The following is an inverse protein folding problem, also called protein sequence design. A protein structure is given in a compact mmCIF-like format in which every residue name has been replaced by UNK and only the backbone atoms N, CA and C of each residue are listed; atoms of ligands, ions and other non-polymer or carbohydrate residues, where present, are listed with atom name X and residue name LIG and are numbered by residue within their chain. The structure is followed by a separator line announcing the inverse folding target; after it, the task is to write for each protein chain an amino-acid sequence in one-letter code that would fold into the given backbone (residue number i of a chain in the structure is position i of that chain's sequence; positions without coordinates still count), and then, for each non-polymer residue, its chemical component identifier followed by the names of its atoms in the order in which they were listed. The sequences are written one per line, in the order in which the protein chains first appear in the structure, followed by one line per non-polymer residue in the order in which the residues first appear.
data_IF_118414327003
#
_entry.id   IF_118414327003
#
_cell.length_a   1.000
_cell.length_b   1.000
_cell.length_c   1.000
_cell.angle_alpha   90.00
_cell.angle_beta   90.00
_cell.angle_gamma   90.00
#
_symmetry.space_group_name_H-M   'P 1'
#
loop_
_entity.id
_entity.type
_entity.pdbx_description
1 polymer ?
#
# COMPACT_ATOMS: atom_id res chain seq x y z
N UNK A 1 -9.11 3.12 -12.30
CA UNK A 1 -7.60 2.59 -11.93
C UNK A 1 -6.29 2.97 -12.43
N UNK A 2 -6.23 3.16 -13.72
CA UNK A 2 -4.57 3.75 -14.12
C UNK A 2 -5.40 5.43 -13.54
N UNK A 3 -5.70 5.83 -13.64
CA UNK A 3 -6.05 7.08 -12.95
C UNK A 3 -5.95 7.42 -11.63
N UNK A 4 -6.08 6.29 -10.71
CA UNK A 4 -5.44 6.59 -9.73
C UNK A 4 -4.35 5.78 -9.48
N UNK A 5 -3.73 4.80 -9.95
CA UNK A 5 -2.49 4.66 -9.68
C UNK A 5 -1.31 5.80 -10.10
N UNK A 6 -1.79 6.55 -11.28
CA UNK A 6 -0.95 7.92 -11.47
C UNK A 6 -1.19 9.08 -10.18
N UNK A 7 -2.45 9.23 -9.09
CA UNK A 7 -2.03 9.92 -8.45
C UNK A 7 -1.78 8.99 -7.02
N UNK A 8 -1.30 7.89 -7.01
CA UNK A 8 -0.39 6.93 -6.03
C UNK A 8 1.42 7.51 -6.89
N UNK A 9 1.46 7.62 -7.77
CA UNK A 9 2.70 7.95 -8.44
C UNK A 9 3.30 8.92 -7.79
N UNK A 10 2.32 10.25 -7.79
CA UNK A 10 2.43 11.52 -8.04
C UNK A 10 3.02 11.46 -6.49
N UNK A 11 1.84 11.05 -5.68
CA UNK A 11 2.40 10.98 -3.99
C UNK A 11 3.35 10.51 -3.66
N UNK A 12 3.61 9.36 -4.35
CA UNK A 12 5.13 8.84 -4.05
C UNK A 12 6.66 9.61 -4.44
N UNK A 13 6.29 10.37 -5.29
CA UNK A 13 7.06 11.21 -6.16
C UNK A 13 6.92 12.62 -5.27
N UNK A 14 5.99 13.09 -4.67
CA UNK A 14 6.67 14.14 -3.50
C UNK A 14 7.05 13.51 -2.39
N UNK A 15 6.83 12.44 -1.73
CA UNK A 15 7.30 11.83 -0.86
C UNK A 15 8.96 12.08 -0.88
N UNK A 16 9.19 11.12 -1.93
CA UNK A 16 10.93 11.16 -2.14
C UNK A 16 11.38 13.00 -2.29
N UNK A 17 10.74 13.32 -2.65
CA UNK A 17 10.99 14.82 -3.34
C UNK A 17 11.29 15.28 -1.16
N UNK A 18 10.61 15.48 -1.00
CA UNK A 18 10.46 16.22 0.63
C UNK A 18 10.69 15.24 1.42
N UNK A 19 10.55 13.86 1.38
CA UNK A 19 10.71 13.34 2.89
C UNK A 19 12.02 12.43 2.66
N UNK A 20 13.11 13.13 2.11
CA UNK A 20 14.71 12.99 1.94
C UNK A 20 15.09 12.44 3.35
N UNK A 21 14.97 13.32 4.64
CA UNK A 21 15.93 13.34 6.05
C UNK A 21 14.90 11.99 6.09
N UNK A 22 13.70 11.49 6.16
CA UNK A 22 13.10 10.46 7.17
C UNK A 22 14.12 9.01 6.16
N UNK A 23 14.08 9.31 4.94
CA UNK A 23 14.77 8.15 4.06
C UNK A 23 15.90 7.84 4.21
N UNK A 24 16.49 8.46 4.12
CA UNK A 24 18.46 8.59 4.34
C UNK A 24 18.77 8.43 5.94
N UNK A 25 17.78 8.65 6.75
CA UNK A 25 17.72 7.86 8.58
C UNK A 25 17.18 6.73 8.79
N UNK A 26 16.58 5.99 7.57
CA UNK A 26 16.12 4.49 7.53
C UNK A 26 15.39 4.29 9.05
N UNK A 27 14.47 5.62 9.08
CA UNK A 27 12.91 5.85 9.87
C UNK A 27 12.10 4.45 9.79
N UNK A 28 11.47 3.93 11.05
CA UNK A 28 10.59 2.56 10.79
C UNK A 28 9.38 3.30 9.82
N UNK A 29 8.77 1.71 9.30
CA UNK A 29 7.46 2.20 8.40
C UNK A 29 6.45 2.74 8.55
N UNK A 30 6.07 2.52 9.86
CA UNK A 30 4.83 3.46 10.62
C UNK A 30 5.21 4.97 10.53
N UNK A 31 6.61 5.75 10.30
CA UNK A 31 6.61 6.66 10.02
C UNK A 31 6.41 7.63 8.52
N UNK A 32 6.93 6.40 7.96
CA UNK A 32 7.29 6.58 6.59
C UNK A 32 5.37 6.42 6.00
N UNK A 33 4.67 5.32 6.17
CA UNK A 33 3.37 4.88 6.43
C UNK A 33 2.53 7.03 6.19
N UNK A 34 2.49 7.23 7.55
CA UNK A 34 2.18 8.39 7.76
C UNK A 34 2.40 9.12 6.87
N UNK A 35 3.81 9.57 6.32
CA UNK A 35 4.12 10.89 5.49
C UNK A 35 3.87 10.41 4.34
N UNK A 36 3.52 9.04 3.56
CA UNK A 36 3.41 8.99 2.49
C UNK A 36 1.69 9.37 2.47
N UNK A 37 1.34 8.76 3.74
CA UNK A 37 -0.51 9.30 3.59
C UNK A 37 -0.91 10.80 3.56
N UNK A 38 -0.08 11.49 4.08
CA UNK A 38 -0.50 12.90 3.69
C UNK A 38 -0.39 13.39 2.10
N UNK A 39 0.75 12.78 1.36
CA UNK A 39 1.28 13.23 0.30
C UNK A 39 -0.17 12.21 -0.46
N UNK A 40 -0.71 11.08 -0.50
CA UNK A 40 -1.71 10.57 -0.69
C UNK A 40 -3.01 11.68 -0.68
N UNK A 41 -2.99 11.93 0.68
CA UNK A 41 -4.53 12.65 1.01
C UNK A 41 -4.72 13.74 -0.26
N UNK A 42 -3.37 14.75 -0.32
CA UNK A 42 -3.18 15.74 -1.88
C UNK A 42 -3.60 15.54 -2.65
N UNK A 43 -3.55 13.81 -3.52
CA UNK A 43 -3.84 13.80 -4.61
C UNK A 43 -4.92 13.09 -5.21
N UNK A 44 -5.77 12.92 -4.06
CA UNK A 44 -7.73 12.54 -3.73
C UNK A 44 -8.48 13.02 -3.05
N UNK A 45 -8.33 14.28 -3.81
CA UNK A 45 -9.72 15.31 -3.11
C UNK A 45 -11.13 14.89 -3.18
N UNK A 46 -11.82 15.16 -2.63
CA UNK A 46 -13.32 14.63 -2.16
C UNK A 46 -13.05 12.92 -1.03
N UNK A 47 -12.17 12.66 -0.94
CA UNK A 47 -11.58 11.36 -0.40
C UNK A 47 -11.32 11.47 0.73
N UNK A 48 -11.24 10.83 2.02
CA UNK A 48 -10.31 10.90 2.84
C UNK A 48 -9.08 9.51 3.06
N UNK A 49 -7.99 9.89 3.87
CA UNK A 49 -7.03 8.94 3.75
C UNK A 49 -6.77 8.87 4.78
N UNK A 50 -6.47 7.37 5.79
CA UNK A 50 -6.82 7.52 6.68
C UNK A 50 -5.62 5.78 6.83
N UNK A 51 -4.91 6.01 7.71
CA UNK A 51 -4.14 4.84 8.30
C UNK A 51 -4.83 4.02 9.61
N UNK A 52 -4.60 3.00 9.35
CA UNK A 52 -4.90 1.89 10.08
C UNK A 52 -6.50 1.76 10.33
N UNK A 53 -7.11 2.23 9.34
CA UNK A 53 -8.53 2.13 9.00
C UNK A 53 -9.55 0.44 8.59
N UNK A 54 -9.77 0.56 9.94
CA UNK A 54 -10.31 -1.61 10.25
C UNK A 54 -11.89 -1.59 10.16
N UNK A 55 -12.52 -0.66 9.27
CA UNK A 55 -14.10 -0.66 9.12
C UNK A 55 -14.25 -0.50 7.76
N UNK A 56 -15.01 -1.53 7.22
CA UNK A 56 -15.87 -1.44 5.94
C UNK A 56 -17.60 -1.32 6.54
N UNK A 57 -17.52 0.32 5.94
CA UNK A 57 -18.83 0.78 7.14
C UNK A 57 -18.61 0.59 8.43
N UNK A 58 -19.97 0.41 8.78
CA UNK A 58 -20.65 -0.26 10.18
C UNK A 58 -19.36 -1.17 10.91
N UNK A 59 -19.16 -2.18 10.28
CA UNK A 59 -18.43 -3.60 10.39
C UNK A 59 -16.92 -3.16 10.41
N UNK A 60 -16.13 -3.79 11.52
CA UNK A 60 -14.99 -4.45 11.40
C UNK A 60 -14.22 -5.52 10.59
N UNK A 61 -13.46 -4.72 10.03
CA UNK A 61 -13.07 -5.97 8.92
C UNK A 61 -11.97 -7.33 9.53
N UNK A 62 -12.38 -8.12 9.29
CA UNK A 62 -11.92 -9.57 9.79
C UNK A 62 -11.58 -10.41 8.46
N UNK A 63 -10.25 -10.57 8.75
CA UNK A 63 -9.64 -11.88 7.69
C UNK A 63 -10.86 -13.04 7.68
N UNK A 64 -11.13 -13.45 6.82
CA UNK A 64 -12.40 -14.93 6.66
C UNK A 64 -10.87 -15.74 7.89
N UNK A 65 -11.79 -16.54 8.45
CA UNK A 65 -11.43 -18.15 9.33
C UNK A 65 -10.84 -18.89 8.64
N UNK A 66 -9.68 -19.40 8.79
CA UNK A 66 -8.74 -20.00 8.21
C UNK A 66 -7.44 -19.85 7.19
N UNK A 67 -7.14 -18.36 7.19
CA UNK A 67 -6.16 -17.82 6.55
C UNK A 67 -4.98 -17.81 7.64
N UNK A 68 -4.34 -19.14 7.33
CA UNK A 68 -3.41 -18.73 8.56
C UNK A 68 -2.22 -18.06 8.07
N UNK A 69 -0.77 -17.76 8.75
CA UNK A 69 -0.36 -18.11 10.35
C UNK A 69 0.10 -17.01 10.53
N UNK A 70 -0.22 -15.99 11.90
CA UNK A 70 0.35 -15.58 13.19
C UNK A 70 0.10 -15.99 14.63
N UNK A 71 0.43 -16.02 15.37
CA UNK A 71 0.41 -17.03 16.47
C UNK A 71 -0.48 -15.87 17.60
N UNK A 72 -1.65 -15.67 17.40
CA UNK A 72 -2.59 -15.82 18.62
C UNK A 72 -4.04 -15.65 18.05
N UNK A 73 -4.55 -17.46 18.41
CA UNK A 73 -5.69 -18.03 17.94
C UNK A 73 -6.80 -17.93 19.17
N UNK A 74 -7.46 -16.56 19.24
CA UNK A 74 -8.91 -16.08 19.90
C UNK A 74 -9.48 -15.25 19.68
N UNK A 75 -9.74 -14.47 18.53
CA UNK A 75 -10.13 -13.63 18.05
C UNK A 75 -9.88 -13.31 16.55
N UNK A 76 -10.87 -13.11 15.77
CA UNK A 76 -10.80 -13.15 14.23
C UNK A 76 -10.02 -11.94 14.21
N UNK A 77 -8.27 -11.88 13.78
CA UNK A 77 -7.93 -10.29 13.77
C UNK A 77 -8.08 -9.49 13.21
N UNK A 78 -8.47 -8.48 13.26
CA UNK A 78 -9.20 -7.67 12.53
C UNK A 78 -7.82 -6.98 11.73
N UNK A 79 -7.94 -7.01 10.24
CA UNK A 79 -7.30 -6.21 9.13
C UNK A 79 -7.10 -4.80 9.23
N UNK A 80 -5.65 -4.35 9.32
CA UNK A 80 -5.45 -2.88 9.71
C UNK A 80 -4.89 -3.10 8.47
N UNK A 81 -5.32 -2.15 7.02
CA UNK A 81 -4.36 -1.93 5.74
C UNK A 81 -3.70 -0.22 6.34
N UNK A 82 -2.19 -0.16 5.90
CA UNK A 82 -1.52 0.54 6.47
C UNK A 82 -2.05 1.81 6.20
N UNK A 83 -2.37 2.37 4.33
CA UNK A 83 -3.20 3.60 4.28
C UNK A 83 -4.71 3.17 3.89
N UNK A 84 -5.70 4.00 3.49
CA UNK A 84 -6.94 3.87 2.60
C UNK A 84 -7.17 5.14 1.88
N UNK A 85 -8.08 4.86 0.84
CA UNK A 85 -8.45 6.25 0.34
C UNK A 85 -9.81 5.66 0.30
N UNK A 86 -10.77 5.82 1.03
CA UNK A 86 -12.46 5.85 0.80
C UNK A 86 -13.09 6.95 1.30
N UNK A 87 -14.71 6.81 1.58
CA UNK A 87 -15.74 7.81 1.95
C UNK A 87 -15.86 7.31 3.39
N UNK A 88 -15.60 7.95 4.35
CA UNK A 88 -16.56 7.60 5.42
C UNK A 88 -17.96 7.16 5.43
N UNK A 89 -18.35 6.36 6.47
CA UNK A 89 -19.72 6.22 6.09
C UNK A 89 -20.33 5.79 5.66
N UNK A 90 -19.96 5.27 4.01
CA UNK A 90 -20.30 5.04 3.30
C UNK A 90 -19.80 3.95 2.41
N UNK A 91 -20.00 3.28 1.83
CA UNK A 91 -19.53 2.11 1.13
C UNK A 91 -18.47 1.66 -0.04
N UNK A 92 -17.84 3.31 -0.06
CA UNK A 92 -17.37 3.43 -1.23
C UNK A 92 -15.51 3.22 -0.78
N UNK A 93 -14.90 2.51 -1.12
CA UNK A 93 -14.05 1.98 -0.58
C UNK A 93 -12.84 2.29 -2.16
N UNK A 94 -12.27 2.89 -2.17
CA UNK A 94 -11.34 3.26 -3.45
C UNK A 94 -9.91 1.99 -3.49
N UNK A 95 -9.06 2.84 -2.74
CA UNK A 95 -7.78 2.24 -2.77
C UNK A 95 -7.01 1.39 -1.47
N UNK A 96 -6.97 0.54 -0.86
CA UNK A 96 -5.52 0.46 0.22
C UNK A 96 -4.38 0.20 -0.26
N UNK A 97 -3.25 0.36 0.51
CA UNK A 97 -1.85 0.13 0.24
C UNK A 97 -1.65 0.06 1.11
N UNK A 98 -0.36 -1.57 1.05
CA UNK A 98 0.98 -1.49 2.21
C UNK A 98 2.08 -1.02 2.06
N UNK A 99 2.80 -0.60 3.05
CA UNK A 99 3.96 -0.13 2.45
C UNK A 99 5.31 -0.79 2.99
N UNK A 100 6.08 -1.44 2.70
CA UNK A 100 6.93 -2.07 3.11
C UNK A 100 8.37 -1.40 2.68
N UNK A 101 9.46 -1.82 3.82
CA UNK A 101 11.07 -1.29 3.33
C UNK A 101 11.91 -2.47 2.71
N UNK A 102 12.39 -2.30 2.29
CA UNK A 102 13.74 -3.07 1.42
C UNK A 102 14.10 -3.51 2.23
N UNK A 103 14.61 -2.84 3.15
CA UNK A 103 15.38 -3.98 4.49
C UNK A 103 14.43 -4.75 5.46
N UNK A 104 13.06 -4.49 5.34
CA UNK A 104 12.66 -5.69 6.04
C UNK A 104 12.50 -6.48 5.47
N UNK A 105 13.02 -7.81 5.81
CA UNK A 105 13.23 -9.30 4.97
C UNK A 105 12.12 -10.35 5.86
N UNK A 106 11.44 -9.50 6.32
CA UNK A 106 10.05 -10.50 6.40
C UNK A 106 9.23 -10.59 5.03
N UNK A 107 8.88 -12.19 4.95
CA UNK A 107 7.73 -12.53 4.15
C UNK A 107 6.73 -11.60 3.34
N UNK A 108 6.53 -11.35 2.42
CA UNK A 108 5.27 -10.41 2.46
C UNK A 108 4.05 -11.22 2.66
N UNK A 109 4.42 -12.10 2.02
CA UNK A 109 2.75 -13.38 2.01
C UNK A 109 1.68 -12.87 3.34
N UNK A 110 1.81 -12.19 4.63
CA UNK A 110 0.62 -11.46 5.60
C UNK A 110 0.06 -10.27 4.29
N UNK A 111 1.05 -9.07 3.94
CA UNK A 111 0.61 -8.04 3.03
C UNK A 111 -0.29 -8.54 1.80
N UNK A 112 0.48 -9.65 1.22
CA UNK A 112 -0.44 -10.21 0.03
C UNK A 112 -1.87 -10.59 -0.09
N UNK A 113 -1.89 -11.69 1.42
CA UNK A 113 -3.27 -11.92 1.75
C UNK A 113 -4.19 -10.86 1.93
N UNK A 114 -3.69 -10.08 3.15
CA UNK A 114 -4.23 -8.36 3.37
C UNK A 114 -4.77 -8.11 2.49
N UNK A 115 -4.23 -7.67 1.49
CA UNK A 115 -4.74 -6.85 -0.09
C UNK A 115 -5.15 -7.89 -1.13
N UNK A 116 -5.19 -9.38 -1.22
CA UNK A 116 -6.22 -10.32 -1.82
C UNK A 116 -7.82 -10.16 -0.99
N UNK A 117 -7.16 -10.22 0.94
CA UNK A 117 -9.06 -10.28 1.45
C UNK A 117 -9.36 -8.50 1.39
N UNK A 118 -8.61 -7.40 1.33
CA UNK A 118 -9.60 -6.34 0.73
C UNK A 118 -9.73 -5.83 -0.23
N UNK A 119 -9.60 -6.68 -1.34
CA UNK A 119 -10.54 -6.14 -2.78
C UNK A 119 -10.99 -7.66 -3.38
N UNK A 120 -11.25 -8.08 -2.29
CA UNK A 120 -12.43 -9.80 -2.61
C UNK A 120 -13.57 -9.15 -3.26
N UNK A 121 -14.13 -9.34 -4.09
CA UNK A 121 -15.65 -8.76 -4.46
C UNK A 121 -16.61 -9.54 -3.77
N UNK A 122 -16.46 -10.74 -2.90
CA UNK A 122 -17.65 -11.55 -2.06
C UNK A 122 -17.65 -10.83 -0.44
N UNK A 123 -16.41 -9.94 -0.27
CA UNK A 123 -16.50 -9.33 1.22
C UNK A 123 -17.46 -8.07 0.74
N UNK A 124 -18.08 -7.48 2.20
CA UNK A 124 -18.76 -6.67 2.25
C UNK A 124 -18.31 -5.28 1.76
N UNK A 125 -18.01 -4.40 1.23
CA UNK A 125 -17.44 -3.21 0.77
C UNK A 125 -16.06 -3.32 0.34
N UNK A 126 -15.45 -4.12 -0.22
CA UNK A 126 -14.06 -4.32 -0.83
C UNK A 126 -13.63 -3.04 -1.59
N UNK A 127 -12.47 -3.11 -1.52
CA UNK A 127 -11.85 -1.57 -2.15
C UNK A 127 -11.21 -2.24 -3.29
N UNK A 128 -11.78 -1.44 -4.04
CA UNK A 128 -11.44 -1.47 -5.81
C UNK A 128 -10.26 -1.83 -6.39
N UNK A 129 -9.40 -1.71 -5.41
CA UNK A 129 -7.66 -2.11 -5.69
C UNK A 129 -6.97 -1.71 -4.02
N UNK A 130 -5.99 -2.29 -4.43
CA UNK A 130 -4.64 -2.98 -3.65
C UNK A 130 -3.47 -2.63 -4.36
N UNK A 131 -2.70 -1.82 -3.08
CA UNK A 131 -0.94 -1.56 -4.23
C UNK A 131 -0.41 -1.87 -2.86
N UNK A 132 0.43 -2.93 -3.12
CA UNK A 132 1.73 -3.26 -2.04
C UNK A 132 3.01 -2.14 -3.02
N UNK A 133 3.57 -1.77 -2.14
CA UNK A 133 4.71 -0.82 -2.44
C UNK A 133 5.76 -1.30 -1.39
N UNK A 134 7.30 -1.25 -2.44
CA UNK A 134 8.49 -1.81 -1.25
C UNK A 134 9.34 -0.64 -1.37
N UNK A 135 9.63 0.00 -0.67
CA UNK A 135 10.44 1.44 -0.66
C UNK A 135 12.35 1.31 0.03
N UNK A 136 12.88 1.59 -1.05
CA UNK A 136 14.49 1.98 -0.77
C UNK A 136 14.26 3.65 -0.42
N UNK A 137 15.83 3.97 -0.11
CA UNK A 137 16.41 5.44 0.08
C UNK A 137 16.06 5.76 -0.85
N UNK A 138 16.29 5.41 -2.20
CA UNK A 138 16.60 6.37 -3.34
C UNK A 138 15.24 5.87 -4.44
N UNK A 139 14.37 5.26 -3.91
CA UNK A 139 12.98 5.01 -5.13
C UNK A 139 12.22 3.24 -4.31
N UNK A 140 11.34 3.27 -4.98
CA UNK A 140 10.72 2.13 -5.21
C UNK A 140 10.95 0.89 -5.45
N UNK A 141 11.77 0.21 -4.55
CA UNK A 141 12.58 -1.38 -5.02
C UNK A 141 11.43 -2.05 -6.07
N UNK A 142 10.22 -2.26 -5.62
CA UNK A 142 9.26 -2.94 -6.35
C UNK A 142 7.90 -2.80 -5.88
N UNK A 143 6.76 -2.64 -6.73
CA UNK A 143 5.09 -2.80 -6.63
C UNK A 143 4.50 -3.74 -6.91
N UNK A 144 3.53 -3.89 -6.16
CA UNK A 144 2.21 -4.71 -6.81
C UNK A 144 0.64 -4.84 -6.95
N UNK A 145 -0.04 -4.68 -7.86
CA UNK A 145 -1.43 -4.41 -7.92
C UNK A 145 -2.31 -5.14 -7.44
N UNK A 146 -3.54 -4.90 -7.15
CA UNK A 146 -4.73 -6.12 -6.12
C UNK A 146 -5.78 -5.63 -6.80
N UNK A 147 -6.59 -6.01 -7.63
CA UNK A 147 -8.24 -6.07 -8.22
C UNK A 147 -8.72 -7.39 -7.92
N UNK A 148 -10.34 -7.77 -7.08
CA UNK A 148 -11.09 -8.75 -7.72
C UNK A 148 -10.73 -9.98 -6.27
N UNK A 149 -9.79 -9.84 -5.63
CA UNK A 149 -9.11 -10.56 -4.69
C UNK A 149 -8.09 -11.59 -4.87
N UNK A 150 -6.78 -10.67 -6.09
CA UNK A 150 -6.36 -11.31 -6.87
C UNK A 150 -5.19 -10.49 -7.01
N UNK A 151 -3.60 -10.73 -7.52
CA UNK A 151 -3.07 -9.65 -7.80
C UNK A 151 -3.31 -9.31 -9.32
N UNK A 152 -3.48 -8.49 -10.05
CA UNK A 152 -3.83 -7.80 -11.24
C UNK A 152 -2.45 -8.07 -12.02
N UNK A 153 -1.73 -9.16 -12.70
CA UNK A 153 -0.35 -8.95 -13.43
C UNK A 153 -0.22 -7.99 -14.34
N UNK A 154 -1.42 -8.01 -15.19
CA UNK A 154 -1.09 -6.42 -16.47
C UNK A 154 -1.22 -5.49 -15.80
N UNK A 155 -1.87 -4.74 -14.72
CA UNK A 155 -1.91 -3.53 -14.26
C UNK A 155 -0.60 -3.55 -13.46
N UNK A 156 -0.23 -4.52 -12.53
CA UNK A 156 1.24 -4.31 -11.65
C UNK A 156 2.49 -4.21 -12.54
N UNK A 157 2.61 -4.83 -13.91
CA UNK A 157 4.02 -4.57 -14.97
C UNK A 157 3.39 -2.98 -15.22
N UNK A 158 1.94 -2.66 -15.60
CA UNK A 158 2.20 -1.23 -16.21
C UNK A 158 2.36 -0.09 -15.58
N UNK A 159 2.09 -0.19 -13.70
CA UNK A 159 2.40 0.55 -12.84
C UNK A 159 4.03 0.63 -12.46
N UNK A 160 4.35 -0.77 -12.52
CA UNK A 160 5.89 -0.73 -12.24
C UNK A 160 6.39 -0.14 -13.35
N UNK A 161 6.50 -0.62 -14.58
CA UNK A 161 6.85 0.30 -15.96
C UNK A 161 6.56 2.25 -15.57
N UNK A 162 5.52 2.38 -14.78
CA UNK A 162 5.12 3.97 -14.75
C UNK A 162 6.05 4.50 -13.65
N UNK A 163 6.23 3.42 -12.54
CA UNK A 163 7.32 4.26 -11.50
C UNK A 163 8.81 4.58 -11.98
N UNK A 164 8.97 3.29 -12.63
CA UNK A 164 10.64 3.62 -13.72
C UNK A 164 10.07 4.92 -14.66
N UNK A 165 9.58 4.94 -15.39
CA UNK A 165 9.54 6.06 -16.39
C UNK A 165 9.51 7.07 -15.52
N UNK A 166 8.76 7.36 -14.60
CA UNK A 166 8.78 8.99 -13.56
C UNK A 166 9.98 9.25 -12.65
N UNK A 167 11.05 8.29 -12.86
CA UNK A 167 12.59 8.12 -12.48
C UNK A 167 12.17 7.41 -10.64
N UNK A 168 11.04 7.20 -10.31
CA UNK A 168 10.87 6.43 -8.85
C UNK A 168 11.64 5.18 -8.42
N UNK A 169 11.92 4.77 -10.30
CA UNK A 169 12.20 3.29 -9.11
C UNK A 169 13.62 3.39 -8.89
N UNK A 170 14.00 2.61 -7.76
CA UNK A 170 14.98 2.55 -6.67
C UNK A 170 16.58 2.38 -7.63
N UNK A 171 17.37 3.01 -7.62
CA UNK A 171 18.23 3.08 -8.65
C UNK A 171 20.01 2.40 -7.29
N UNK A 172 20.11 0.80 -7.64
CA UNK A 172 20.85 0.42 -6.72
C UNK A 172 22.24 0.96 -7.26
N UNK A 173 22.28 1.36 -6.37
CA UNK A 173 24.14 1.74 -6.33
C UNK A 173 25.12 0.43 -6.34
N UNK A 174 24.92 0.14 -7.69
CA UNK A 174 25.65 -1.25 -8.16
C UNK A 174 27.67 -0.64 -8.07
N UNK A 175 27.95 -0.61 -6.51
CA UNK A 175 28.65 -0.61 -5.99
C UNK A 175 29.97 -0.45 -6.55
N UNK A 176 30.30 0.56 -7.58
CA UNK A 176 32.06 1.00 -8.31
C UNK A 176 32.51 1.16 -6.55
N UNK A 177 33.05 0.44 -6.17
CA UNK A 177 34.12 0.38 -5.07
C UNK A 177 34.83 1.13 -5.75
N UNK A 178 35.68 2.77 -4.80
CA UNK A 178 36.71 3.27 -5.63
C UNK A 178 37.60 3.66 -4.04
#
# INVERSE_FOLDING_TARGET
MQTELNKVIAAVGEFYAQETFLLERDLGERTLTHRLAVYVERQFSGWQVDCNYDRLGERTLRLPRGSGSSTDDHLGKSIYPDIVVHQRDIPNNLLAIELRKESNHQPLDHDQRKLQALTDPNVWFAYAMGVLLIVGANGVSSSEVYAGGAIDVATSRWFAERIRDSGLADRRDDGVQR
#
